data_IF_335697041141
#
_entry.id   IF_335697041141
#
_cell.length_a   1.000
_cell.length_b   1.000
_cell.length_c   1.000
_cell.angle_alpha   90.00
_cell.angle_beta   90.00
_cell.angle_gamma   90.00
#
_symmetry.space_group_name_H-M   'P 1'
#
loop_
_entity.id
_entity.type
_entity.pdbx_description
1 polymer ?
#
# COMPACT_ATOMS: atom_id res chain seq x y z
N UNK A 1 33.54 9.71 -6.83
CA UNK A 1 32.01 8.96 -7.12
C UNK A 1 31.05 9.33 -8.39
N UNK A 2 31.05 8.21 -9.08
CA UNK A 2 30.42 8.34 -10.22
C UNK A 2 28.74 8.86 -10.13
N UNK A 3 27.99 8.95 -11.39
CA UNK A 3 26.34 9.01 -11.06
C UNK A 3 25.98 8.06 -11.22
N UNK A 4 26.76 6.98 -11.40
CA UNK A 4 26.09 5.29 -11.11
C UNK A 4 26.30 5.28 -9.83
N UNK A 5 27.61 5.35 -8.95
CA UNK A 5 27.31 4.90 -7.66
C UNK A 5 26.13 5.85 -6.70
N UNK A 6 26.06 7.64 -7.37
CA UNK A 6 25.21 8.14 -6.57
C UNK A 6 23.81 7.59 -6.65
N UNK A 7 23.58 7.07 -7.71
CA UNK A 7 22.34 6.52 -8.33
C UNK A 7 22.07 4.96 -7.26
N UNK A 8 23.19 4.13 -7.28
CA UNK A 8 23.11 3.05 -6.55
C UNK A 8 22.87 3.56 -4.62
N UNK A 9 23.48 4.60 -4.54
CA UNK A 9 23.22 4.78 -2.93
C UNK A 9 21.91 5.41 -2.89
N UNK A 10 20.72 5.83 -3.57
CA UNK A 10 20.09 6.25 -3.80
C UNK A 10 18.59 5.22 -3.86
N UNK A 11 19.02 4.30 -4.95
CA UNK A 11 18.00 2.89 -4.47
C UNK A 11 18.41 2.26 -3.15
N UNK A 12 19.41 2.38 -3.01
CA UNK A 12 19.38 1.79 -1.32
C UNK A 12 18.55 2.49 -0.35
N UNK A 13 18.73 3.40 -0.27
CA UNK A 13 17.78 4.50 0.52
C UNK A 13 16.57 4.55 0.42
N UNK A 14 16.06 4.56 -1.05
CA UNK A 14 14.63 4.28 -1.07
C UNK A 14 14.05 3.56 -1.38
N UNK A 15 14.64 2.15 -1.64
CA UNK A 15 14.21 1.16 -2.37
C UNK A 15 13.07 -0.11 -0.88
N UNK A 16 13.21 0.26 0.13
CA UNK A 16 12.07 -0.29 0.90
C UNK A 16 11.02 0.59 1.26
N UNK A 17 11.12 1.82 1.17
CA UNK A 17 9.82 2.35 0.81
C UNK A 17 9.10 2.61 0.00
N UNK A 18 9.69 2.23 -1.15
CA UNK A 18 8.92 2.00 -2.85
C UNK A 18 8.40 0.44 -2.29
N UNK A 19 8.94 -0.41 -2.41
CA UNK A 19 9.13 -1.68 -2.22
C UNK A 19 7.45 -1.74 -1.31
N UNK A 20 7.74 -1.13 0.00
CA UNK A 20 6.36 -1.39 0.84
C UNK A 20 5.48 -0.37 0.42
N UNK A 21 5.65 0.40 -0.14
CA UNK A 21 4.11 1.34 -0.84
C UNK A 21 3.49 0.26 -1.94
N UNK A 22 4.31 0.00 -2.56
CA UNK A 22 3.69 -1.28 -3.77
C UNK A 22 3.22 -2.33 -3.02
N UNK A 23 3.76 -3.00 -2.10
CA UNK A 23 3.02 -4.20 -1.93
C UNK A 23 1.51 -4.02 -0.87
N UNK A 24 1.76 -2.91 -0.23
CA UNK A 24 0.74 -2.71 0.42
C UNK A 24 -0.70 -2.26 -0.20
N UNK A 25 -0.14 -1.59 -1.47
CA UNK A 25 -1.27 -1.18 -2.85
C UNK A 25 -1.88 -2.81 -3.33
N UNK A 26 -0.64 -3.53 -3.93
CA UNK A 26 -0.89 -4.30 -4.65
C UNK A 26 -1.42 -6.28 -3.73
N UNK A 27 -0.91 -6.14 -2.70
CA UNK A 27 -0.72 -7.26 -1.49
C UNK A 27 -0.13 -8.58 -2.86
N UNK A 28 0.90 -7.96 -3.49
CA UNK A 28 1.92 -9.18 -4.76
C UNK A 28 2.97 -8.84 -4.54
N UNK A 29 3.81 -9.31 -3.91
CA UNK A 29 5.13 -9.32 -4.06
C UNK A 29 6.12 -9.01 -5.34
N UNK A 30 5.83 -9.74 -6.20
CA UNK A 30 6.22 -10.12 -7.75
C UNK A 30 5.93 -8.74 -8.01
N UNK A 31 4.62 -8.39 -8.39
CA UNK A 31 3.76 -7.40 -9.23
C UNK A 31 4.83 -6.06 -8.34
N UNK A 32 5.12 -6.03 -6.92
CA UNK A 32 5.46 -4.93 -6.18
C UNK A 32 7.12 -4.73 -6.31
N UNK A 33 7.59 -5.71 -6.96
CA UNK A 33 9.03 -5.38 -7.11
C UNK A 33 9.18 -5.42 -9.21
N UNK A 34 8.24 -5.66 -9.73
CA UNK A 34 7.76 -4.72 -11.35
C UNK A 34 7.59 -3.57 -11.12
N UNK A 35 6.99 -3.19 -10.15
CA UNK A 35 6.75 -1.71 -10.02
C UNK A 35 7.93 -0.79 -9.53
N UNK A 36 8.37 -1.24 -8.38
CA UNK A 36 9.59 -0.64 -8.03
C UNK A 36 10.68 -0.16 -8.61
N UNK A 37 11.15 -1.62 -9.43
CA UNK A 37 11.95 -1.27 -10.88
C UNK A 37 11.76 -0.54 -12.19
N UNK A 38 10.23 0.01 -12.17
CA UNK A 38 9.94 0.60 -13.37
C UNK A 38 9.94 1.97 -12.19
N UNK A 39 9.47 2.59 -10.89
CA UNK A 39 9.91 3.55 -10.20
C UNK A 39 11.20 4.29 -10.77
N UNK A 40 12.29 3.05 -10.42
CA UNK A 40 13.93 3.40 -10.69
C UNK A 40 14.39 3.75 -11.61
N UNK A 41 13.31 3.25 -12.66
CA UNK A 41 13.94 3.41 -14.55
C UNK A 41 13.72 4.92 -14.71
N UNK A 42 12.63 5.73 -14.01
CA UNK A 42 11.43 6.43 -14.41
C UNK A 42 13.17 7.31 -12.99
N UNK A 43 13.33 7.27 -11.77
CA UNK A 43 14.02 8.09 -11.18
C UNK A 43 15.26 8.04 -11.89
N UNK A 44 15.57 7.22 -12.84
CA UNK A 44 17.27 7.10 -13.25
C UNK A 44 17.24 8.28 -14.21
N UNK A 45 16.07 8.37 -15.28
CA UNK A 45 15.88 9.19 -16.24
C UNK A 45 15.78 10.63 -15.70
N UNK A 46 15.62 10.70 -14.62
CA UNK A 46 15.29 12.32 -13.75
C UNK A 46 16.28 12.51 -12.60
N UNK A 47 17.43 11.72 -12.46
CA UNK A 47 18.14 11.67 -11.45
C UNK A 47 19.05 12.88 -11.50
N UNK A 48 19.04 13.24 -12.52
CA UNK A 48 20.50 15.37 -12.59
C UNK A 48 19.08 16.13 -11.64
N UNK A 49 17.83 16.26 -11.47
CA UNK A 49 17.29 16.97 -10.90
C UNK A 49 16.13 16.57 -9.43
N UNK A 50 16.15 15.43 -9.42
CA UNK A 50 15.83 14.36 -8.19
C UNK A 50 16.96 13.68 -7.06
N UNK A 51 18.21 13.17 -7.14
CA UNK A 51 19.28 12.80 -6.86
C UNK A 51 19.70 13.83 -5.43
N UNK A 52 19.32 14.97 -5.66
CA UNK A 52 19.69 15.41 -4.28
C UNK A 52 18.83 16.78 -3.67
N UNK A 53 17.49 16.41 -4.33
CA UNK A 53 16.29 17.09 -4.31
C UNK A 53 15.69 16.69 -2.54
N UNK A 54 15.73 17.30 -1.99
CA UNK A 54 14.69 17.46 -0.40
C UNK A 54 13.10 17.20 -0.53
N UNK A 55 13.19 16.71 -2.34
CA UNK A 55 11.27 16.24 -2.49
C UNK A 55 11.56 14.86 -3.10
N UNK A 56 12.56 14.57 -3.15
CA UNK A 56 13.11 12.93 -3.70
C UNK A 56 12.09 11.85 -3.40
N UNK A 57 11.63 12.00 -1.87
CA UNK A 57 10.71 10.90 -1.27
C UNK A 57 9.29 10.90 -1.72
N UNK A 58 9.02 12.05 -1.63
CA UNK A 58 7.39 12.75 -1.80
C UNK A 58 7.20 11.98 -3.38
N UNK A 59 8.35 12.71 -4.28
CA UNK A 59 8.06 12.34 -5.91
C UNK A 59 8.05 10.67 -5.92
N UNK A 60 8.90 10.44 -5.06
CA UNK A 60 9.13 8.63 -5.37
C UNK A 60 7.71 7.80 -4.45
N UNK A 61 7.41 8.13 -3.52
CA UNK A 61 5.95 8.03 -3.27
C UNK A 61 4.69 8.46 -4.12
N UNK A 62 4.73 9.32 -5.22
CA UNK A 62 3.61 9.93 -5.91
C UNK A 62 3.78 8.85 -7.23
N UNK A 63 5.29 8.34 -7.64
CA UNK A 63 5.12 7.48 -8.88
C UNK A 63 4.88 6.23 -8.20
N UNK A 64 5.01 5.69 -7.31
CA UNK A 64 4.90 4.48 -7.02
C UNK A 64 3.41 4.25 -7.01
N UNK A 65 2.65 5.36 -6.04
CA UNK A 65 0.99 5.16 -6.08
C UNK A 65 0.62 5.52 -7.09
N UNK A 66 0.98 6.11 -8.11
CA UNK A 66 0.61 6.43 -9.87
C UNK A 66 -0.26 4.99 -10.34
N UNK A 67 1.20 4.20 -10.27
CA UNK A 67 1.80 2.94 -10.86
C UNK A 67 1.11 2.18 -10.29
N UNK A 68 1.32 2.05 -9.09
CA UNK A 68 0.17 0.52 -8.81
C UNK A 68 -0.89 1.16 -9.05
N UNK A 69 -1.91 2.24 -8.94
CA UNK A 69 -3.37 2.72 -9.54
C UNK A 69 -3.24 2.62 -10.85
N UNK A 70 -2.48 2.84 -11.45
CA UNK A 70 -2.48 2.05 -13.24
C UNK A 70 -2.97 0.78 -13.48
N UNK A 71 -1.86 -0.16 -12.57
CA UNK A 71 -1.90 -1.26 -12.19
C UNK A 71 -3.35 -2.25 -12.18
N UNK A 72 -3.98 -1.31 -11.24
CA UNK A 72 -5.12 -1.72 -10.60
C UNK A 72 -6.21 -1.74 -11.23
N UNK A 73 -6.51 -0.44 -12.25
CA UNK A 73 -7.27 0.28 -12.84
C UNK A 73 -7.92 -0.56 -13.84
N UNK A 74 -7.61 -1.95 -14.32
CA UNK A 74 -8.35 -2.66 -14.70
C UNK A 74 -9.17 -3.75 -14.86
N UNK A 75 -9.01 -3.72 -12.54
CA UNK A 75 -9.67 -4.56 -12.01
C UNK A 75 -10.87 -3.40 -11.34
N UNK A 76 -11.26 -1.94 -11.79
CA UNK A 76 -11.87 -1.15 -11.31
C UNK A 76 -13.24 -1.96 -11.71
N UNK A 77 -13.53 -2.15 -12.74
CA UNK A 77 -15.01 -2.94 -12.89
C UNK A 77 -15.40 -3.72 -11.88
N UNK A 78 -14.54 -4.80 -11.58
CA UNK A 78 -14.35 -5.64 -10.60
C UNK A 78 -14.58 -5.18 -9.33
N UNK A 79 -14.31 -4.34 -8.75
CA UNK A 79 -13.85 -3.70 -7.30
C UNK A 79 -15.41 -2.84 -7.40
N UNK A 80 -15.68 -2.52 -8.31
CA UNK A 80 -17.66 -2.01 -8.19
C UNK A 80 -18.18 -3.07 -8.01
N UNK A 81 -18.13 -3.67 -9.07
CA UNK A 81 -19.32 -5.10 -8.85
C UNK A 81 -19.23 -6.29 -7.37
N UNK A 82 -17.70 -6.26 -7.49
CA UNK A 82 -17.63 -7.32 -5.81
C UNK A 82 -17.89 -6.56 -4.75
N UNK A 83 -18.08 -4.89 -4.64
CA UNK A 83 -18.68 -4.10 -3.57
C UNK A 83 -20.29 -4.20 -3.58
N UNK A 84 -20.56 -4.18 -4.67
CA UNK A 84 -21.99 -4.40 -4.93
C UNK A 84 -23.03 -5.51 -3.70
N UNK A 85 -22.10 -6.63 -4.43
CA UNK A 85 -21.78 -8.05 -3.67
C UNK A 85 -21.58 -8.35 -2.57
N UNK A 86 -20.57 -7.82 -2.12
CA UNK A 86 -20.23 -7.90 -0.74
C UNK A 86 -21.59 -7.48 0.54
N UNK A 87 -22.09 -8.90 1.10
CA UNK A 87 -23.02 -8.64 1.82
C UNK A 87 -22.36 -8.78 3.39
N UNK A 88 -23.31 -7.90 4.35
CA UNK A 88 -22.47 -8.09 5.60
C UNK A 88 -22.42 -9.76 6.34
N UNK A 89 -21.18 -9.98 6.62
CA UNK A 89 -21.66 -11.27 6.91
C UNK A 89 -20.87 -12.85 6.32
N UNK A 90 -20.76 -12.25 5.65
CA UNK A 90 -19.41 -13.64 4.46
C UNK A 90 -18.21 -13.47 4.43
N UNK A 91 -17.74 -12.51 5.45
CA UNK A 91 -16.07 -12.14 5.84
C UNK A 91 -15.78 -13.42 6.63
N UNK A 92 -14.92 -14.54 6.28
CA UNK A 92 -14.11 -15.35 6.81
C UNK A 92 -12.86 -15.27 6.47
N UNK A 93 -11.94 -14.83 7.41
CA UNK A 93 -10.24 -14.17 7.20
C UNK A 93 -10.40 -15.20 8.86
N UNK A 94 -9.30 -16.28 8.08
CA UNK A 94 -8.67 -16.87 9.40
C UNK A 94 -7.52 -16.60 9.20
N UNK A 95 -7.33 -15.67 10.32
CA UNK A 95 -5.78 -14.95 10.65
C UNK A 95 -4.93 -15.45 11.54
N UNK A 96 -4.14 -16.34 11.45
CA UNK A 96 -3.69 -17.20 12.42
C UNK A 96 -2.01 -16.43 12.67
N UNK A 97 -2.05 -15.67 13.63
CA UNK A 97 -1.21 -15.08 14.31
C UNK A 97 -0.63 -15.05 15.56
N UNK A 98 1.00 -15.29 15.32
CA UNK A 98 1.74 -16.13 16.13
C UNK A 98 2.02 -14.78 17.33
N UNK A 99 2.35 -15.50 18.51
CA UNK A 99 2.65 -14.16 19.73
C UNK A 99 4.20 -14.47 20.15
N UNK A 100 4.93 -13.16 20.18
CA UNK A 100 5.92 -13.41 20.25
C UNK A 100 5.84 -12.84 22.19
N UNK A 101 7.32 -12.78 22.66
CA UNK A 101 7.02 -12.90 24.04
C UNK A 101 8.09 -11.80 24.96
N UNK A 102 8.43 -11.06 23.84
CA UNK A 102 9.24 -9.14 24.42
C UNK A 102 9.04 -8.32 23.94
N UNK A 103 8.97 -7.19 24.54
CA UNK A 103 8.24 -6.10 24.23
C UNK A 103 8.73 -5.09 22.60
N UNK A 104 10.29 -5.48 22.14
CA UNK A 104 10.90 -5.07 20.86
C UNK A 104 10.33 -5.87 19.93
N UNK A 105 10.28 -7.21 20.08
CA UNK A 105 9.76 -8.24 19.64
C UNK A 105 8.05 -8.46 18.92
N UNK A 106 7.79 -8.11 20.38
CA UNK A 106 6.17 -7.92 20.74
C UNK A 106 5.69 -6.65 19.39
N UNK A 107 6.55 -5.21 19.47
CA UNK A 107 6.10 -4.54 18.66
C UNK A 107 6.90 -4.41 16.79
N UNK A 108 7.42 -5.09 16.99
CA UNK A 108 7.84 -5.87 15.61
C UNK A 108 7.08 -6.76 14.56
N UNK A 109 6.39 -7.67 16.06
CA UNK A 109 5.61 -8.85 15.85
C UNK A 109 4.21 -8.31 15.27
N UNK A 110 3.88 -7.05 16.06
CA UNK A 110 2.38 -6.13 15.99
C UNK A 110 2.62 -5.96 14.31
N UNK A 111 3.62 -5.52 14.23
CA UNK A 111 3.95 -4.27 12.80
C UNK A 111 3.63 -5.69 11.50
N UNK A 112 4.49 -6.58 11.75
CA UNK A 112 4.16 -7.50 10.76
C UNK A 112 2.99 -7.62 11.13
N UNK A 113 2.04 -8.22 11.86
CA UNK A 113 0.90 -8.64 11.86
C UNK A 113 -0.09 -7.64 11.35
N UNK A 114 0.16 -6.49 11.46
CA UNK A 114 -0.88 -5.44 10.92
C UNK A 114 -0.51 -5.91 9.38
N UNK A 115 0.84 -5.87 8.66
CA UNK A 115 0.87 -6.18 7.50
C UNK A 115 0.28 -6.98 6.65
N UNK A 116 0.81 -8.27 7.28
CA UNK A 116 0.01 -9.39 6.82
C UNK A 116 -1.60 -9.28 6.77
N UNK A 117 -2.13 -8.61 7.67
CA UNK A 117 -3.84 -8.34 7.82
C UNK A 117 -4.07 -7.33 6.96
N UNK A 118 -3.11 -6.45 6.42
CA UNK A 118 -3.59 -5.96 5.21
C UNK A 118 -3.67 -6.00 4.33
N UNK A 119 -1.95 -6.99 3.67
CA UNK A 119 -2.51 -7.96 2.39
C UNK A 119 -3.76 -8.80 2.24
N UNK A 120 -4.22 -9.03 3.48
CA UNK A 120 -5.51 -10.12 3.39
C UNK A 120 -6.70 -9.12 3.40
N UNK A 121 -6.36 -7.94 3.02
CA UNK A 121 -8.21 -7.74 2.52
C UNK A 121 -8.26 -7.85 1.61
N UNK A 122 -9.89 -7.83 0.85
CA UNK A 122 -9.69 -7.75 -0.78
C UNK A 122 -9.47 -6.38 -0.98
N UNK A 123 -8.96 -6.30 -2.13
CA UNK A 123 -8.91 -5.25 -2.84
C UNK A 123 -9.62 -3.41 -2.69
N UNK A 124 -10.32 -3.91 -2.84
CA UNK A 124 -11.77 -2.69 -2.69
C UNK A 124 -11.86 -2.03 -1.43
N UNK A 125 -11.21 -2.65 -0.32
CA UNK A 125 -10.91 -2.08 1.07
C UNK A 125 -9.29 -1.81 1.10
N UNK A 126 -8.75 -2.89 0.83
CA UNK A 126 -7.10 -2.43 0.87
C UNK A 126 -6.73 -1.36 0.28
N UNK A 127 -6.94 -0.77 -0.77
CA UNK A 127 -6.20 0.27 -1.62
C UNK A 127 -6.75 1.27 -0.79
N UNK A 128 -8.37 1.77 -0.95
CA UNK A 128 -8.58 3.12 -0.09
C UNK A 128 -8.10 2.90 1.36
N UNK A 129 -8.18 1.72 2.08
CA UNK A 129 -7.46 1.94 3.63
C UNK A 129 -6.05 2.73 3.43
N UNK A 130 -5.29 2.01 2.35
CA UNK A 130 -3.69 2.13 2.37
C UNK A 130 -3.54 3.88 1.80
N UNK A 131 -4.32 4.15 0.90
CA UNK A 131 -4.36 5.34 0.52
C UNK A 131 -4.58 6.54 1.48
N UNK A 132 -5.51 6.01 2.39
CA UNK A 132 -6.08 6.96 3.66
C UNK A 132 -4.98 7.00 4.78
N UNK A 133 -4.24 5.93 4.90
CA UNK A 133 -3.65 5.98 6.36
C UNK A 133 -2.52 5.69 6.20
N UNK A 134 -1.41 5.58 5.08
CA UNK A 134 -0.22 5.14 4.53
C UNK A 134 0.27 6.28 3.68
N UNK A 135 -0.45 6.80 2.33
CA UNK A 135 -0.34 7.66 1.60
C UNK A 135 -1.37 9.31 1.56
N UNK A 136 -1.45 9.27 3.10
CA UNK A 136 -2.41 11.01 2.87
C UNK A 136 -3.06 11.49 2.84
N UNK A 137 -3.87 10.67 1.86
CA UNK A 137 -4.94 10.86 0.73
C UNK A 137 -6.17 11.58 1.79
N UNK A 138 -6.61 12.56 1.05
CA UNK A 138 -8.28 12.51 1.86
C UNK A 138 -9.63 12.04 0.89
N UNK A 139 -10.24 11.61 1.51
CA UNK A 139 -11.76 10.47 0.89
C UNK A 139 -12.07 10.83 -0.64
N UNK A 140 -12.55 12.85 -0.65
CA UNK A 140 -12.28 12.46 -1.83
C UNK A 140 -11.23 12.51 -2.64
N UNK A 141 -9.49 12.92 -2.17
CA UNK A 141 -8.81 12.67 -3.76
C UNK A 141 -9.03 10.93 -3.86
N UNK A 142 -8.94 10.03 -2.99
CA UNK A 142 -9.09 8.96 -3.24
C UNK A 142 -10.42 8.16 -3.85
N UNK A 143 -11.37 9.05 -4.08
CA UNK A 143 -12.22 8.77 -4.56
C UNK A 143 -12.28 9.70 -6.36
N UNK A 144 -11.79 10.41 -6.26
CA UNK A 144 -11.04 10.59 -7.60
C UNK A 144 -10.32 9.82 -8.26
N UNK A 145 -8.90 9.53 -7.48
CA UNK A 145 -7.89 8.64 -7.90
C UNK A 145 -8.61 7.42 -8.56
N UNK A 146 -9.36 6.22 -7.52
CA UNK A 146 -10.37 5.25 -7.98
C UNK A 146 -11.62 5.14 -8.90
N UNK A 147 -12.30 6.69 -9.05
CA UNK A 147 -13.45 6.68 -9.79
C UNK A 147 -14.82 6.22 -9.14
N UNK A 148 -14.45 6.15 -8.04
CA UNK A 148 -15.87 5.64 -7.21
C UNK A 148 -16.46 7.14 -6.52
N UNK A 149 -17.64 6.51 -5.62
CA UNK A 149 -18.38 7.66 -4.97
C UNK A 149 -17.21 7.62 -3.47
N UNK A 150 -17.40 9.06 -3.12
CA UNK A 150 -17.05 9.39 -1.61
C UNK A 150 -17.99 8.82 -0.85
N UNK A 151 -19.63 7.63 -0.69
CA UNK A 151 -19.97 7.06 0.35
C UNK A 151 -19.03 6.10 0.21
N UNK A 152 -18.57 5.31 -1.08
CA UNK A 152 -18.34 3.99 -1.06
C UNK A 152 -16.41 4.22 -0.73
N UNK A 153 -15.78 5.14 -1.01
CA UNK A 153 -14.55 5.70 0.01
C UNK A 153 -15.07 4.88 1.20
N UNK A 154 -15.50 5.72 2.06
CA UNK A 154 -16.12 6.09 3.10
C UNK A 154 -16.26 4.25 3.80
N UNK A 155 -17.19 3.98 3.62
CA UNK A 155 -17.44 2.79 3.72
C UNK A 155 -17.11 1.31 3.49
N UNK A 156 -15.83 1.75 2.78
CA UNK A 156 -14.63 0.22 2.24
C UNK A 156 -13.72 0.28 3.50
N UNK A 157 -13.65 1.79 3.57
CA UNK A 157 -12.30 1.98 4.80
C UNK A 157 -13.06 1.88 5.66
N UNK A 158 -13.93 2.11 6.58
CA UNK A 158 -15.11 1.94 7.65
C UNK A 158 -14.58 -0.23 7.40
N UNK A 159 -15.25 -0.86 6.29
CA UNK A 159 -15.48 -2.44 6.73
C UNK A 159 -13.63 -2.51 6.58
N UNK A 160 -13.00 -2.41 6.26
CA UNK A 160 -11.22 -2.44 6.24
C UNK A 160 -11.04 -2.37 7.70
N UNK A 161 -10.93 -1.30 8.19
CA UNK A 161 -11.02 -0.86 9.63
C UNK A 161 -11.36 -1.88 10.38
N UNK A 162 -12.48 -2.16 10.35
CA UNK A 162 -13.27 -3.56 11.50
C UNK A 162 -13.06 -5.00 10.77
N UNK A 163 -12.21 -5.34 9.66
CA UNK A 163 -11.70 -6.25 9.58
C UNK A 163 -10.50 -6.14 10.61
N UNK A 164 -9.20 -5.20 10.17
CA UNK A 164 -8.37 -5.42 11.04
C UNK A 164 -8.33 -5.29 12.74
N UNK A 165 -9.46 -4.27 12.98
CA UNK A 165 -9.49 -4.29 14.23
C UNK A 165 -9.75 -5.90 14.78
N UNK A 166 -10.77 -6.48 14.13
CA UNK A 166 -10.84 -7.88 14.54
C UNK A 166 -9.41 -9.05 14.31
N UNK A 167 -8.98 -8.90 13.69
CA UNK A 167 -7.14 -9.66 13.36
C UNK A 167 -6.22 -9.16 14.18
N UNK A 168 -6.71 -7.72 14.64
CA UNK A 168 -5.57 -6.97 15.57
C UNK A 168 -6.15 -7.83 16.58
N UNK A 169 -7.01 -8.12 17.48
CA UNK A 169 -7.76 -8.09 18.94
C UNK A 169 -7.24 -9.66 19.56
N UNK A 170 -6.69 -10.46 18.53
CA UNK A 170 -6.11 -11.91 19.14
C UNK A 170 -4.24 -11.60 19.05
N UNK A 171 -3.81 -10.32 19.21
CA UNK A 171 -2.10 -9.88 19.25
C UNK A 171 -1.86 -9.27 20.61
N UNK A 172 -2.52 -9.31 21.58
CA UNK A 172 -2.34 -8.79 22.71
C UNK A 172 -1.48 -9.59 23.58
#
# INVERSE_FOLDING_TARGET
>A
MTDADRFEAFVREYQDMVFATAVRLLANPTEAEDIAQTVFLRAFERFSSIGTSATAAGWLKTVTTNLCLNHLARYRARWQFFSELDRPGDERYETTVAAASNDAAEAASRQEALEQAVAALPDHQRVPLVLFHFEDMSYKEIAAALGISLAKVKTDIHRGREVLKRAMTGVV
#
